data_IF_884017949428
#
_entry.id   IF_884017949428
#
_cell.length_a   1.000
_cell.length_b   1.000
_cell.length_c   1.000
_cell.angle_alpha   90.00
_cell.angle_beta   90.00
_cell.angle_gamma   90.00
#
_symmetry.space_group_name_H-M   'P 1'
#
loop_
_entity.id
_entity.type
_entity.pdbx_description
1 polymer ?
#
# COMPACT_ATOMS: atom_id res chain seq x y z
N UNK A 1 9.42 -11.78 3.82
CA UNK A 1 10.39 -10.81 4.42
C UNK A 1 11.36 -10.55 3.86
N UNK A 2 12.04 -11.93 3.78
CA UNK A 2 13.57 -12.13 3.09
C UNK A 2 14.11 -11.52 1.60
N UNK A 3 12.72 -11.19 0.97
CA UNK A 3 12.94 -10.65 -0.60
C UNK A 3 12.58 -9.32 -0.43
N UNK A 4 11.91 -8.46 0.60
CA UNK A 4 12.12 -7.20 0.71
C UNK A 4 13.89 -6.85 1.82
N UNK A 5 13.85 -7.37 2.17
CA UNK A 5 15.27 -7.15 3.09
C UNK A 5 16.73 -7.22 2.20
N UNK A 6 16.32 -8.38 1.00
CA UNK A 6 17.29 -8.29 -0.18
C UNK A 6 17.37 -7.60 -0.73
N UNK A 7 16.07 -6.57 -1.32
CA UNK A 7 15.94 -5.67 -1.83
C UNK A 7 16.15 -4.25 -1.82
N UNK A 8 16.35 -4.26 -0.63
CA UNK A 8 16.46 -2.56 -0.14
C UNK A 8 17.16 -1.77 -1.03
N UNK A 9 18.78 -1.88 -0.83
CA UNK A 9 19.27 -0.93 -2.10
C UNK A 9 18.91 -0.61 -3.44
N UNK A 10 17.82 -1.66 -3.77
CA UNK A 10 17.44 -1.20 -5.26
C UNK A 10 16.33 -0.12 -4.67
N UNK A 11 15.76 0.32 -3.64
CA UNK A 11 14.60 0.76 -3.49
C UNK A 11 15.08 2.56 -3.73
N UNK A 12 14.31 3.28 -3.83
CA UNK A 12 14.46 4.80 -4.05
C UNK A 12 14.36 5.72 -2.59
N UNK A 13 15.33 5.92 -2.62
CA UNK A 13 15.50 6.69 -1.31
C UNK A 13 15.29 8.22 -1.25
N UNK A 14 14.75 8.91 -1.86
CA UNK A 14 14.61 10.23 -2.31
C UNK A 14 12.90 10.03 -2.29
N UNK A 15 11.91 9.33 -2.37
CA UNK A 15 10.69 9.07 -2.58
C UNK A 15 10.21 8.54 -1.36
N UNK A 16 9.00 8.76 -0.52
CA UNK A 16 8.10 8.16 0.01
C UNK A 16 7.59 6.93 -0.24
N UNK A 17 7.86 5.62 0.19
CA UNK A 17 7.66 4.97 0.25
C UNK A 17 6.03 3.67 0.75
N UNK A 18 5.00 3.89 0.16
CA UNK A 18 3.61 3.46 0.58
C UNK A 18 3.32 2.00 0.18
N UNK A 19 3.71 1.15 1.77
CA UNK A 19 3.28 0.03 2.18
C UNK A 19 1.26 -0.09 2.15
N UNK A 20 1.42 -1.08 1.45
CA UNK A 20 -0.10 -2.10 1.39
C UNK A 20 -0.61 -3.53 1.08
N UNK A 21 -1.31 -3.99 1.59
CA UNK A 21 -1.45 -5.18 1.46
C UNK A 21 -3.29 -5.23 1.35
N UNK A 22 -3.57 -6.43 2.15
CA UNK A 22 -5.30 -6.67 2.14
C UNK A 22 -6.09 -6.00 3.21
N UNK A 23 -5.37 -5.50 3.62
CA UNK A 23 -6.63 -4.32 4.43
C UNK A 23 -5.91 -3.47 5.78
N UNK A 24 -6.28 -3.69 7.10
CA UNK A 24 -6.08 -2.87 7.69
C UNK A 24 -5.48 -4.24 9.10
N UNK A 25 -5.71 -5.10 8.75
CA UNK A 25 -4.83 -6.08 9.70
C UNK A 25 -4.15 -7.20 9.37
N UNK A 26 -3.47 -6.68 8.28
CA UNK A 26 -2.46 -7.28 7.56
C UNK A 26 -1.32 -6.67 8.32
N UNK A 27 -0.92 -7.99 9.04
CA UNK A 27 0.66 -7.71 9.94
C UNK A 27 1.80 -7.85 8.60
N UNK A 28 1.40 -8.02 8.02
CA UNK A 28 2.61 -8.04 6.63
C UNK A 28 3.09 -6.54 6.15
N UNK A 29 1.91 -6.15 6.35
CA UNK A 29 2.43 -4.30 5.82
C UNK A 29 2.75 -3.74 7.21
N UNK A 30 2.43 -4.26 8.10
CA UNK A 30 3.31 -3.55 9.34
C UNK A 30 4.37 -3.53 9.51
N UNK A 31 4.78 -4.95 9.15
CA UNK A 31 6.10 -5.28 9.62
C UNK A 31 7.38 -4.91 8.10
N UNK A 32 6.83 -4.64 6.87
CA UNK A 32 7.22 -4.10 5.92
C UNK A 32 7.70 -2.53 6.60
N UNK A 33 6.73 -1.87 7.27
CA UNK A 33 6.94 -0.72 7.16
C UNK A 33 8.09 -0.56 8.22
N UNK A 34 8.27 -1.28 9.36
CA UNK A 34 9.02 -1.14 10.16
C UNK A 34 10.22 -1.43 9.43
N UNK A 35 10.36 -2.42 8.73
CA UNK A 35 11.85 -2.39 8.10
C UNK A 35 12.60 -1.39 7.30
N UNK A 36 11.66 -0.95 6.53
CA UNK A 36 12.16 0.27 5.85
C UNK A 36 12.62 1.45 6.72
N UNK A 37 11.44 1.41 7.68
CA UNK A 37 11.85 2.85 8.55
C UNK A 37 13.06 2.52 9.31
N UNK A 38 13.27 1.25 9.86
CA UNK A 38 14.54 0.92 10.65
C UNK A 38 15.99 1.24 9.70
N UNK A 39 15.86 1.05 8.36
CA UNK A 39 16.41 1.17 7.35
C UNK A 39 16.82 2.66 6.59
N UNK A 40 15.93 3.84 7.05
CA UNK A 40 16.32 4.98 7.09
C UNK A 40 15.20 5.46 5.87
N UNK A 41 14.42 4.66 5.52
CA UNK A 41 12.98 4.81 4.09
C UNK A 41 12.27 5.65 4.68
N UNK A 42 11.56 6.36 4.25
CA UNK A 42 10.63 7.67 4.47
C UNK A 42 9.40 6.99 4.03
N UNK A 43 8.41 6.23 5.17
CA UNK A 43 7.27 5.01 4.52
C UNK A 43 6.42 5.15 5.15
N UNK A 44 5.25 5.53 4.69
CA UNK A 44 4.10 5.08 4.85
C UNK A 44 2.74 3.77 4.86
N UNK A 45 1.81 3.60 5.64
CA UNK A 45 0.83 2.69 5.65
C UNK A 45 -0.31 3.00 5.10
N UNK A 46 -0.90 2.35 3.93
CA UNK A 46 -2.57 2.44 3.79
C UNK A 46 -3.17 1.41 4.28
N UNK A 47 -4.19 1.50 4.94
CA UNK A 47 -5.01 0.58 5.99
C UNK A 47 -6.02 0.26 4.67
N UNK A 48 -6.63 0.96 3.75
CA UNK A 48 -7.44 0.33 3.20
C UNK A 48 -6.78 -0.72 2.34
N UNK A 49 -7.27 -1.69 1.69
CA UNK A 49 -7.00 -3.04 1.23
C UNK A 49 -7.65 -2.43 -0.47
N UNK A 50 -6.89 -3.33 -1.11
CA UNK A 50 -7.46 -3.67 -2.69
C UNK A 50 -9.11 -3.55 -2.70
N UNK A 51 -9.59 -4.19 -1.92
CA UNK A 51 -10.77 -5.03 -1.74
C UNK A 51 -11.63 -3.06 -1.61
N UNK A 52 -11.02 -2.48 -0.45
CA UNK A 52 -11.57 -1.19 -0.41
C UNK A 52 -11.69 -0.23 -1.59
N UNK A 53 -10.21 -0.42 -2.26
CA UNK A 53 -10.02 0.39 -3.20
C UNK A 53 -10.88 0.15 -4.60
N UNK A 54 -11.24 -0.97 -4.65
CA UNK A 54 -12.01 -1.95 -5.88
C UNK A 54 -13.29 -1.49 -5.75
N UNK A 55 -13.93 -1.38 -5.16
CA UNK A 55 -15.76 -1.16 -3.96
C UNK A 55 -15.73 0.57 -4.18
N UNK A 56 -14.23 1.44 -3.89
CA UNK A 56 -14.37 2.67 -4.47
C UNK A 56 -14.33 3.15 -5.67
N UNK A 57 -13.48 2.66 -6.65
CA UNK A 57 -13.82 2.27 -7.77
C UNK A 57 -14.84 2.16 -8.61
N UNK A 58 -16.04 0.83 -8.18
CA UNK A 58 -17.44 0.20 -8.59
C UNK A 58 -18.63 1.54 -8.24
N UNK A 59 -17.96 2.31 -7.00
CA UNK A 59 -19.33 3.33 -6.91
C UNK A 59 -18.78 4.71 -6.95
N UNK A 60 -17.72 4.65 -7.35
CA UNK A 60 -17.40 6.56 -7.83
C UNK A 60 -17.55 6.30 -9.25
N UNK A 61 -17.49 5.29 -9.98
CA UNK A 61 -18.06 5.50 -11.08
C UNK A 61 -19.74 5.66 -11.72
N UNK A 62 -19.87 6.52 -12.51
CA UNK A 62 -21.51 7.10 -12.04
C UNK A 62 -21.81 5.66 -13.14
N UNK A 63 -22.94 4.86 -12.54
CA UNK A 63 -23.69 4.02 -13.22
C UNK A 63 -24.35 4.65 -14.71
N UNK A 64 -23.96 3.68 -15.97
CA UNK A 64 -24.12 4.53 -17.20
C UNK A 64 -25.79 4.17 -17.32
N UNK A 65 -26.95 3.77 -16.11
CA UNK A 65 -27.94 3.76 -16.03
C UNK A 65 -28.39 5.81 -15.17
N UNK A 66 -27.58 6.11 -14.63
CA UNK A 66 -27.76 7.38 -14.38
C UNK A 66 -27.32 8.92 -14.99
N UNK A 67 -27.76 8.22 -16.71
CA UNK A 67 -27.26 9.40 -17.71
C UNK A 67 -28.37 9.24 -18.77
N UNK A 68 -29.83 8.44 -18.45
CA UNK A 68 -30.95 9.02 -18.80
C UNK A 68 -31.92 9.98 -18.71
#
# INVERSE_FOLDING_TARGET
MDDLKTKLATLPTDKEIVVYCRGPYCIMSAQAVEILKDNGFHTSRIEEGVHEWKRHFEHSSPSPLEEL
#
